data_IF_381678712296
#
_entry.id   IF_381678712296
#
_cell.length_a   1.000
_cell.length_b   1.000
_cell.length_c   1.000
_cell.angle_alpha   90.00
_cell.angle_beta   90.00
_cell.angle_gamma   90.00
#
_symmetry.space_group_name_H-M   'P 1'
#
loop_
_entity.id
_entity.type
_entity.pdbx_description
1 polymer ?
#
# COMPACT_ATOMS: atom_id res chain seq x y z
N UNK A 1 24.29 -26.94 -17.96
CA UNK A 1 23.63 -26.38 -17.24
C UNK A 1 22.23 -25.23 -17.49
N UNK A 2 21.36 -25.87 -17.46
CA UNK A 2 19.90 -24.93 -17.60
C UNK A 2 19.96 -24.07 -16.42
N UNK A 3 19.85 -23.00 -16.64
CA UNK A 3 19.79 -21.61 -15.59
C UNK A 3 18.73 -21.57 -14.99
N UNK A 4 18.54 -21.34 -13.80
CA UNK A 4 17.36 -20.80 -13.13
C UNK A 4 16.11 -19.94 -13.32
N UNK A 5 15.08 -20.15 -12.84
CA UNK A 5 13.86 -19.96 -13.55
C UNK A 5 12.45 -19.72 -12.04
N UNK A 6 12.11 -18.70 -12.13
CA UNK A 6 11.73 -17.91 -10.75
C UNK A 6 10.16 -17.57 -10.10
N UNK A 7 9.67 -17.40 -9.29
CA UNK A 7 8.04 -17.13 -8.43
C UNK A 7 8.18 -16.57 -6.81
N UNK A 8 7.67 -15.33 -7.09
CA UNK A 8 6.38 -14.69 -5.39
C UNK A 8 6.20 -12.93 -6.08
N UNK A 9 5.50 -12.35 -4.57
CA UNK A 9 4.79 -11.35 -4.58
C UNK A 9 4.87 -9.81 -3.45
N UNK A 10 3.81 -9.02 -3.90
CA UNK A 10 2.85 -7.86 -2.83
C UNK A 10 3.56 -6.73 -3.51
N UNK A 11 2.60 -5.99 -4.07
CA UNK A 11 2.87 -4.84 -4.59
C UNK A 11 2.35 -3.90 -3.39
N UNK A 12 3.05 -2.00 -3.63
CA UNK A 12 2.21 -1.00 -3.41
C UNK A 12 3.32 0.04 -4.32
N UNK A 13 2.23 0.34 -5.10
CA UNK A 13 2.00 2.14 -6.44
C UNK A 13 3.11 1.57 -7.89
N UNK A 14 1.55 2.03 -8.81
CA UNK A 14 1.62 1.46 -10.05
C UNK A 14 1.67 1.60 -11.14
N UNK A 15 2.27 0.96 -12.35
CA UNK A 15 1.79 1.05 -13.67
C UNK A 15 3.82 0.56 -14.25
N UNK A 16 3.82 -0.54 -15.04
CA UNK A 16 3.28 -0.96 -16.12
C UNK A 16 2.90 -2.09 -16.57
N UNK A 17 1.61 -2.13 -16.97
CA UNK A 17 0.95 -3.61 -17.93
C UNK A 17 0.94 -2.91 -19.43
N UNK A 18 2.45 -3.20 -20.13
CA UNK A 18 2.19 -2.84 -21.39
C UNK A 18 3.09 -3.56 -21.59
N UNK A 19 2.72 -4.89 -23.08
CA UNK A 19 3.82 -5.80 -23.73
C UNK A 19 2.79 -6.97 -23.09
N UNK A 20 2.08 -7.66 -24.13
CA UNK A 20 1.96 -9.27 -24.22
C UNK A 20 0.33 -8.70 -25.08
N UNK A 21 0.65 -8.50 -26.18
CA UNK A 21 -1.16 -8.13 -26.95
C UNK A 21 -1.48 -9.92 -27.52
N UNK A 22 -1.96 -10.54 -27.04
CA UNK A 22 -2.95 -11.59 -27.89
C UNK A 22 -4.11 -12.77 -26.79
N UNK A 23 -4.25 -12.41 -25.58
CA UNK A 23 -4.89 -13.07 -25.05
C UNK A 23 -6.22 -12.18 -24.25
N UNK A 24 -6.00 -11.28 -24.36
CA UNK A 24 -7.09 -10.30 -23.46
C UNK A 24 -8.20 -9.21 -24.39
N UNK A 25 -8.87 -10.07 -25.47
CA UNK A 25 -9.86 -9.17 -25.87
C UNK A 25 -10.92 -9.56 -25.75
N UNK A 26 -11.70 -9.31 -24.51
CA UNK A 26 -13.10 -10.14 -23.87
C UNK A 26 -13.17 -8.63 -22.74
N UNK A 27 -12.08 -8.45 -22.27
CA UNK A 27 -12.26 -7.15 -21.32
C UNK A 27 -11.79 -5.92 -21.65
N UNK A 28 -11.00 -5.85 -22.95
CA UNK A 28 -10.71 -4.40 -23.27
C UNK A 28 -11.96 -3.28 -23.45
N UNK A 29 -12.78 -3.72 -24.23
CA UNK A 29 -13.92 -2.71 -24.41
C UNK A 29 -14.76 -2.10 -23.68
N UNK A 30 -14.56 -2.43 -22.42
CA UNK A 30 -15.52 -1.69 -21.47
C UNK A 30 -14.41 -0.60 -20.64
N UNK A 31 -13.31 -0.94 -20.45
CA UNK A 31 -11.78 0.18 -20.07
C UNK A 31 -11.91 0.94 -20.78
N UNK A 32 -11.54 0.48 -22.14
CA UNK A 32 -11.52 1.88 -23.33
C UNK A 32 -12.78 2.69 -23.41
N UNK A 33 -13.80 1.97 -23.49
CA UNK A 33 -14.98 3.09 -23.31
C UNK A 33 -15.02 3.68 -22.37
N UNK A 34 -14.90 3.23 -21.37
CA UNK A 34 -15.25 4.30 -19.51
C UNK A 34 -14.28 5.04 -19.35
N UNK A 35 -12.84 4.90 -19.37
CA UNK A 35 -11.29 5.13 -18.75
C UNK A 35 -10.45 5.19 -19.16
N UNK A 36 -10.39 6.45 -19.87
CA UNK A 36 -8.78 6.87 -20.62
C UNK A 36 -7.31 7.16 -19.74
N UNK A 37 -6.56 6.35 -19.83
CA UNK A 37 -4.88 6.76 -19.69
C UNK A 37 -5.28 5.44 -18.07
N UNK A 38 -4.09 4.86 -18.60
CA UNK A 38 -2.77 3.70 -18.21
C UNK A 38 -2.81 4.27 -16.73
N UNK A 39 -3.83 3.93 -15.87
CA UNK A 39 -3.73 4.59 -14.61
C UNK A 39 -4.11 2.94 -13.31
N UNK A 40 -3.74 2.98 -12.38
CA UNK A 40 -3.83 1.69 -11.79
C UNK A 40 -5.22 0.81 -11.28
N UNK A 41 -5.00 -0.36 -12.05
CA UNK A 41 -6.78 -1.22 -11.93
C UNK A 41 -7.13 -0.23 -10.83
N UNK A 42 -8.53 -0.06 -10.69
CA UNK A 42 -9.42 0.65 -9.59
C UNK A 42 -9.22 -1.09 -8.51
N UNK A 43 -9.27 -0.09 -7.12
CA UNK A 43 -9.07 -1.35 -5.92
C UNK A 43 -10.42 -2.12 -6.42
N UNK A 44 -11.38 -1.85 -6.08
CA UNK A 44 -12.55 -2.48 -6.80
C UNK A 44 -12.07 -4.12 -7.48
N UNK A 45 -11.32 -3.97 -8.59
CA UNK A 45 -10.79 -5.18 -9.95
C UNK A 45 -9.80 -5.65 -8.71
N UNK A 46 -8.94 -5.56 -8.06
CA UNK A 46 -7.77 -5.91 -7.34
C UNK A 46 -7.93 -7.98 -7.04
N UNK A 47 -8.94 -7.74 -6.17
CA UNK A 47 -9.16 -9.34 -5.95
C UNK A 47 -9.79 -10.12 -7.23
N UNK A 48 -10.27 -9.65 -8.00
CA UNK A 48 -10.80 -10.66 -9.50
C UNK A 48 -9.16 -10.78 -10.22
N UNK A 49 -8.64 -9.51 -10.18
CA UNK A 49 -7.46 -9.90 -10.75
C UNK A 49 -6.17 -10.34 -10.33
N UNK A 50 -6.06 -10.49 -8.95
CA UNK A 50 -4.95 -11.48 -8.36
C UNK A 50 -5.63 -13.12 -8.65
N UNK A 51 -7.37 -13.22 -8.44
CA UNK A 51 -7.72 -14.56 -7.87
C UNK A 51 -7.43 -15.20 -9.50
N UNK A 52 -7.24 -14.08 -10.64
CA UNK A 52 -7.27 -14.85 -11.82
C UNK A 52 -5.73 -15.00 -12.51
N UNK A 53 -5.07 -13.98 -11.70
CA UNK A 53 -3.18 -14.92 -11.93
C UNK A 53 -2.79 -15.39 -10.74
N UNK A 54 -3.47 -15.99 -9.77
CA UNK A 54 -3.40 -16.72 -8.79
C UNK A 54 -4.05 -18.38 -9.16
N UNK A 55 -5.12 -18.53 -9.78
CA UNK A 55 -5.40 -19.52 -10.82
C UNK A 55 -4.62 -20.17 -11.51
N UNK A 56 -4.15 -19.50 -12.54
CA UNK A 56 -2.94 -19.49 -13.48
C UNK A 56 -1.41 -19.85 -12.33
N UNK A 57 -1.52 -20.07 -11.84
CA UNK A 57 -0.65 -20.28 -11.12
C UNK A 57 0.82 -18.93 -10.86
N UNK A 58 0.14 -17.49 -11.54
CA UNK A 58 1.19 -16.05 -11.41
C UNK A 58 1.79 -15.95 -10.15
N UNK A 59 2.55 -15.10 -9.92
CA UNK A 59 3.14 -14.41 -8.91
C UNK A 59 2.47 -13.21 -8.72
N UNK A 60 1.85 -12.89 -7.59
CA UNK A 60 1.01 -11.48 -7.60
C UNK A 60 1.66 -10.21 -6.79
N UNK A 61 2.14 -8.90 -7.30
CA UNK A 61 2.79 -8.00 -6.71
C UNK A 61 1.42 -6.76 -7.08
N UNK A 62 0.59 -7.20 -5.55
CA UNK A 62 -0.89 -6.67 -5.67
C UNK A 62 -0.66 -4.95 -5.37
N UNK A 63 -1.33 -4.37 -6.07
CA UNK A 63 -1.73 -2.99 -5.70
C UNK A 63 -1.61 -2.19 -4.39
N UNK A 64 -1.69 -1.53 -3.80
CA UNK A 64 -1.90 -0.97 -2.55
C UNK A 64 -3.48 -0.41 -2.66
N UNK A 65 -4.40 -0.23 -1.72
CA UNK A 65 -4.50 -1.07 -0.95
C UNK A 65 -5.09 -2.52 -1.73
N UNK A 66 -4.59 -4.00 -1.36
CA UNK A 66 -4.35 -5.14 -1.87
C UNK A 66 -6.35 -5.49 -2.08
N UNK A 67 -7.07 -5.12 -1.16
CA UNK A 67 -8.46 -5.11 -2.37
C UNK A 67 -9.23 -3.81 -1.45
N UNK A 68 -10.65 -4.26 -1.63
CA UNK A 68 -11.59 -2.67 -1.07
C UNK A 68 -11.66 -3.05 0.72
N UNK A 69 -11.69 -4.64 0.76
CA UNK A 69 -12.03 -4.75 2.32
C UNK A 69 -11.65 -6.38 2.84
N UNK A 70 -10.99 -6.33 4.32
CA UNK A 70 -10.57 -7.71 4.64
C UNK A 70 -10.85 -8.84 4.12
N UNK A 71 -12.66 -9.29 4.02
CA UNK A 71 -13.23 -10.51 3.40
C UNK A 71 -12.62 -10.45 1.56
N UNK A 72 -12.29 -9.79 1.19
CA UNK A 72 -11.29 -9.81 -0.34
C UNK A 72 -10.09 -9.99 -0.01
N UNK A 73 -9.71 -8.96 1.01
CA UNK A 73 -7.90 -9.40 1.45
C UNK A 73 -7.97 -11.32 1.43
N UNK A 74 -8.66 -11.97 2.42
CA UNK A 74 -8.80 -13.06 2.79
C UNK A 74 -9.36 -13.90 1.73
N UNK A 75 -10.05 -13.81 1.10
CA UNK A 75 -10.33 -14.56 -0.30
C UNK A 75 -8.82 -14.44 -1.11
N UNK A 76 -7.97 -13.54 -1.27
CA UNK A 76 -6.96 -13.74 -1.95
C UNK A 76 -5.68 -14.38 -1.43
N UNK A 77 -5.64 -14.22 0.01
CA UNK A 77 -4.62 -15.18 0.71
C UNK A 77 -5.37 -16.91 0.88
N UNK A 78 -6.58 -16.80 1.10
CA UNK A 78 -6.83 -18.16 1.22
C UNK A 78 -6.53 -18.95 -0.15
N UNK A 79 -6.96 -18.23 -0.96
CA UNK A 79 -6.13 -18.95 -2.97
C UNK A 79 -4.97 -18.97 -2.56
N UNK A 80 -4.30 -17.66 -2.62
CA UNK A 80 -2.57 -17.78 -2.47
C UNK A 80 -2.23 -19.04 -1.59
N UNK A 81 -2.63 -19.53 -0.62
CA UNK A 81 -2.31 -20.40 0.56
C UNK A 81 -2.68 -21.81 -0.14
N UNK A 82 -4.01 -21.80 -0.65
CA UNK A 82 -4.35 -23.29 -0.90
C UNK A 82 -3.31 -23.45 -2.20
N UNK A 83 -2.95 -22.94 -3.05
CA UNK A 83 -2.37 -22.63 -4.04
C UNK A 83 -0.71 -23.51 -3.71
N UNK A 84 -0.25 -22.55 -2.75
CA UNK A 84 1.09 -22.93 -1.97
C UNK A 84 1.32 -24.14 -1.57
N UNK A 85 -0.03 -24.78 -0.80
CA UNK A 85 -0.04 -26.13 -0.52
C UNK A 85 -0.46 -27.49 -1.24
N UNK A 86 -1.11 -27.52 -2.41
CA UNK A 86 -1.41 -28.21 -3.33
C UNK A 86 -0.17 -29.04 -3.88
N UNK A 87 1.45 -28.29 -3.66
CA UNK A 87 2.50 -29.10 -4.19
C UNK A 87 3.47 -28.52 -3.89
N UNK A 88 3.84 -29.71 -2.74
CA UNK A 88 5.18 -29.70 -1.60
C UNK A 88 6.55 -30.16 -2.96
N UNK A 89 7.36 -29.07 -3.09
CA UNK A 89 8.77 -29.00 -3.67
C UNK A 89 8.74 -28.30 -4.79
N UNK A 90 9.37 -27.26 -4.86
CA UNK A 90 10.08 -26.29 -5.43
C UNK A 90 9.73 -26.16 -7.10
N UNK A 91 9.24 -24.90 -7.81
CA UNK A 91 8.73 -24.80 -9.38
C UNK A 91 9.53 -23.29 -9.15
N UNK A 92 10.28 -23.91 -10.39
CA UNK A 92 10.69 -22.42 -11.41
C UNK A 92 10.70 -21.96 -12.91
N UNK A 93 10.30 -20.74 -13.31
CA UNK A 93 10.18 -20.06 -14.31
C UNK A 93 10.53 -18.66 -14.34
N UNK A 94 11.61 -18.24 -15.47
CA UNK A 94 12.50 -16.99 -15.24
C UNK A 94 11.81 -15.52 -15.43
N UNK A 95 11.82 -14.06 -15.05
CA UNK A 95 10.89 -12.79 -15.04
C UNK A 95 11.98 -12.07 -16.05
N UNK A 96 10.82 -11.07 -16.95
CA UNK A 96 11.90 -9.73 -17.72
C UNK A 96 11.39 -8.71 -17.10
N UNK A 97 12.25 -7.81 -16.64
CA UNK A 97 11.92 -6.56 -16.33
C UNK A 97 11.97 -5.14 -17.19
N UNK A 98 11.10 -4.13 -17.19
CA UNK A 98 11.28 -2.61 -18.23
C UNK A 98 11.06 -1.59 -17.15
N UNK A 99 11.85 -0.69 -17.62
CA UNK A 99 12.49 0.64 -16.88
C UNK A 99 11.49 1.66 -17.47
N UNK A 100 11.12 3.15 -16.48
CA UNK A 100 10.06 3.91 -17.24
C UNK A 100 11.19 5.38 -16.72
N UNK A 101 10.71 6.52 -17.16
CA UNK A 101 11.75 7.86 -17.65
C UNK A 101 10.93 8.78 -16.51
N UNK A 102 11.55 10.13 -16.98
CA UNK A 102 12.08 10.65 -16.09
C UNK A 102 10.48 12.13 -16.36
N UNK A 103 9.24 11.75 -16.77
CA UNK A 103 8.97 13.43 -16.55
C UNK A 103 7.55 13.51 -16.09
N UNK A 104 6.78 13.57 -15.60
CA UNK A 104 5.25 13.76 -15.31
C UNK A 104 5.13 15.16 -14.23
N UNK A 105 4.37 16.11 -15.23
CA UNK A 105 4.04 17.26 -14.71
C UNK A 105 3.19 17.15 -13.14
N UNK A 106 3.55 18.30 -12.23
CA UNK A 106 3.05 18.56 -10.86
C UNK A 106 2.02 18.98 -11.45
N UNK A 107 0.41 18.48 -10.61
CA UNK A 107 -0.26 19.20 -10.63
C UNK A 107 -0.60 20.41 -10.04
N UNK A 108 -0.69 21.57 -10.90
CA UNK A 108 -0.99 23.03 -10.36
C UNK A 108 -2.37 22.83 -8.97
N UNK A 109 -1.98 24.03 -8.21
CA UNK A 109 -3.01 24.36 -7.21
C UNK A 109 -4.46 24.59 -8.15
N UNK A 110 -5.07 23.43 -7.27
CA UNK A 110 -6.43 23.47 -7.84
C UNK A 110 -7.26 22.30 -8.94
N UNK A 111 -6.14 21.11 -9.03
CA UNK A 111 -7.18 19.97 -9.78
C UNK A 111 -6.61 18.97 -8.84
N UNK A 112 -7.45 17.93 -8.41
CA UNK A 112 -7.53 16.61 -8.07
C UNK A 112 -6.35 16.00 -8.14
N UNK A 113 -5.41 14.98 -7.36
CA UNK A 113 -4.27 14.37 -7.74
C UNK A 113 -4.10 13.34 -8.46
N UNK A 114 -4.87 12.35 -8.48
CA UNK A 114 -5.25 11.43 -9.23
C UNK A 114 -6.52 10.61 -10.20
N UNK A 115 -5.96 9.81 -11.15
CA UNK A 115 -7.04 9.36 -11.55
C UNK A 115 -6.60 7.89 -11.26
N UNK A 116 -7.91 7.10 -10.99
CA UNK A 116 -9.51 7.74 -11.26
C UNK A 116 -9.57 8.43 -10.38
N UNK A 117 -11.13 8.98 -10.43
CA UNK A 117 -10.99 10.05 -9.70
C UNK A 117 -11.55 9.84 -7.78
N UNK A 118 -10.43 10.30 -7.34
CA UNK A 118 -10.54 10.19 -5.50
C UNK A 118 -12.12 9.81 -5.35
N UNK A 119 -13.55 10.41 -6.01
CA UNK A 119 -14.58 10.49 -5.64
C UNK A 119 -15.50 9.26 -6.27
N UNK A 120 -15.14 8.69 -6.48
CA UNK A 120 -15.78 7.21 -7.10
C UNK A 120 -16.04 5.84 -6.07
N UNK A 121 -17.46 5.95 -5.41
CA UNK A 121 -17.65 4.52 -4.67
C UNK A 121 -17.57 3.34 -5.46
N UNK A 122 -17.50 2.98 -6.45
CA UNK A 122 -17.79 1.86 -6.78
C UNK A 122 -16.35 2.00 -7.47
N UNK A 123 -15.37 2.48 -7.01
CA UNK A 123 -13.83 2.16 -7.47
C UNK A 123 -13.37 1.81 -5.84
N UNK A 124 -13.63 2.00 -5.39
CA UNK A 124 -13.15 2.28 -3.50
C UNK A 124 -11.92 3.83 -3.25
N UNK A 125 -13.28 4.94 -4.18
CA UNK A 125 -12.30 6.44 -4.23
C UNK A 125 -11.87 6.56 -2.60
N UNK A 126 -11.71 7.73 -2.06
CA UNK A 126 -11.61 8.36 -0.45
C UNK A 126 -10.21 8.29 -0.17
N UNK A 127 -9.88 9.34 1.08
CA UNK A 127 -8.75 9.18 1.44
C UNK A 127 -8.13 8.05 2.21
N UNK A 128 -8.73 7.49 2.86
CA UNK A 128 -8.14 6.49 4.02
C UNK A 128 -7.74 5.61 2.86
N UNK A 129 -8.55 4.86 1.46
CA UNK A 129 -7.90 4.13 0.90
C UNK A 129 -6.53 4.07 0.21
N UNK A 130 -6.94 5.46 -0.39
CA UNK A 130 -5.53 5.86 -0.74
C UNK A 130 -4.18 6.64 -0.35
N UNK A 131 -4.39 7.34 0.48
CA UNK A 131 -3.77 8.33 1.53
C UNK A 131 -3.48 7.54 2.78
N UNK A 132 -4.59 7.06 3.36
CA UNK A 132 -4.24 6.61 5.06
C UNK A 132 -3.61 5.77 5.16
N UNK A 133 -3.86 4.87 4.04
CA UNK A 133 -2.85 3.51 4.41
C UNK A 133 -1.69 4.17 4.35
N UNK A 134 -1.11 5.10 3.62
CA UNK A 134 0.38 5.25 4.34
C UNK A 134 0.40 5.65 5.80
N UNK A 135 -0.36 6.55 6.34
CA UNK A 135 -0.30 7.39 7.62
C UNK A 135 -0.34 6.07 8.59
N UNK A 136 -1.50 5.24 8.29
CA UNK A 136 -1.70 4.10 8.89
C UNK A 136 -0.22 3.09 9.15
N UNK A 137 0.50 3.03 8.01
CA UNK A 137 1.30 2.16 7.72
C UNK A 137 2.72 2.52 8.59
N UNK A 138 3.13 3.87 8.23
CA UNK A 138 4.10 4.87 9.27
C UNK A 138 4.02 3.99 11.01
N UNK A 139 2.25 4.67 11.22
CA UNK A 139 2.64 4.64 12.41
C UNK A 139 2.21 3.09 12.83
N UNK A 140 2.13 2.22 12.36
CA UNK A 140 2.51 0.60 12.46
C UNK A 140 3.39 0.29 12.47
N UNK A 141 4.62 0.22 11.32
CA UNK A 141 5.89 0.14 11.76
C UNK A 141 6.97 0.63 12.87
N UNK A 142 6.07 1.88 13.11
CA UNK A 142 6.93 2.70 14.72
C UNK A 142 6.43 1.87 15.81
N UNK A 143 4.88 1.90 16.02
CA UNK A 143 4.40 1.34 17.08
C UNK A 143 4.82 -0.42 17.14
N UNK A 144 4.88 -1.02 16.47
CA UNK A 144 5.08 -2.43 15.96
C UNK A 144 6.38 -3.09 16.51
N UNK A 145 7.26 -1.80 16.77
CA UNK A 145 8.80 -1.76 17.07
C UNK A 145 9.37 -3.52 16.41
N UNK A 146 9.44 -3.64 15.05
CA UNK A 146 9.61 -4.55 14.24
C UNK A 146 8.81 -5.86 14.33
N UNK A 147 7.45 -5.88 15.38
CA UNK A 147 6.87 -7.20 15.03
C UNK A 147 5.80 -6.94 13.72
N UNK A 148 5.43 -7.78 12.86
CA UNK A 148 4.33 -7.53 12.14
C UNK A 148 3.07 -8.75 11.89
N UNK A 149 2.21 -8.67 11.23
CA UNK A 149 1.17 -9.90 11.12
C UNK A 149 0.73 -9.90 12.48
N UNK A 150 0.16 -11.32 12.95
CA UNK A 150 -0.19 -11.72 14.36
C UNK A 150 0.77 -11.14 15.43
N UNK A 151 1.62 -11.00 15.19
CA UNK A 151 2.60 -10.52 16.56
C UNK A 151 2.73 -9.04 16.77
N UNK A 152 1.54 -7.97 15.92
CA UNK A 152 1.81 -6.90 15.96
C UNK A 152 0.72 -6.65 16.83
N UNK A 153 1.28 -5.33 17.63
CA UNK A 153 0.40 -4.92 19.06
C UNK A 153 -1.31 -4.57 18.01
N UNK A 154 -2.50 -4.80 18.97
CA UNK A 154 -3.29 -3.91 18.24
C UNK A 154 -3.81 -2.82 18.80
N UNK A 155 -4.26 -1.94 18.25
CA UNK A 155 -4.34 -0.55 19.32
C UNK A 155 -6.02 -0.89 19.95
N UNK A 156 -6.07 0.25 20.56
CA UNK A 156 -8.02 1.14 20.69
C UNK A 156 -7.66 1.95 19.30
N UNK A 157 -8.78 2.30 19.21
CA UNK A 157 -9.06 3.63 18.78
C UNK A 157 -10.29 4.04 18.13
N UNK A 158 -10.36 5.36 17.75
CA UNK A 158 -11.47 6.10 17.27
C UNK A 158 -10.98 6.95 16.25
N UNK A 159 -11.81 6.83 15.33
CA UNK A 159 -11.78 7.81 14.13
C UNK A 159 -12.79 8.73 13.97
N UNK A 160 -12.67 10.15 12.90
CA UNK A 160 -13.60 10.35 12.73
C UNK A 160 -13.32 10.62 11.00
N UNK A 161 -14.67 10.67 9.80
CA UNK A 161 -14.59 11.11 8.89
C UNK A 161 -15.69 12.04 7.88
N UNK A 162 -15.06 12.89 7.23
CA UNK A 162 -15.86 13.64 6.31
C UNK A 162 -16.44 12.89 5.11
N UNK A 163 -17.89 11.80 5.17
CA UNK A 163 -17.70 11.26 3.85
C UNK A 163 -19.04 12.33 3.55
N UNK A 164 -18.17 12.40 2.08
CA UNK A 164 -19.25 13.45 1.27
C UNK A 164 -19.33 12.03 -0.28
N UNK A 165 -20.39 12.35 -0.86
CA UNK A 165 -20.87 11.38 -2.40
C UNK A 165 -20.86 10.01 -1.98
N UNK A 166 -20.25 9.37 -0.77
CA UNK A 166 -20.31 7.98 -1.05
C UNK A 166 -18.54 7.91 -0.90
N UNK A 167 -17.83 8.47 -0.47
CA UNK A 167 -16.45 8.53 0.05
C UNK A 167 -16.13 9.36 0.97
N UNK A 168 -15.09 8.64 1.40
CA UNK A 168 -14.17 10.14 2.54
C UNK A 168 -13.47 11.36 2.05
N UNK A 169 -13.27 12.18 2.03
CA UNK A 169 -12.60 13.31 1.87
C UNK A 169 -11.79 14.03 2.63
N UNK A 170 -11.96 13.27 4.06
CA UNK A 170 -10.79 14.00 5.00
C UNK A 170 -11.23 12.56 6.22
N UNK A 171 -10.21 11.93 6.76
CA UNK A 171 -10.51 10.66 7.58
C UNK A 171 -9.06 11.07 8.60
N UNK A 172 -9.45 11.13 9.86
CA UNK A 172 -8.81 11.22 11.29
C UNK A 172 -8.87 10.07 12.26
N UNK A 173 -7.56 9.16 12.18
CA UNK A 173 -7.83 8.16 13.03
C UNK A 173 -6.60 8.33 14.34
N UNK A 174 -6.84 8.14 15.94
CA UNK A 174 -6.18 8.53 16.69
C UNK A 174 -5.93 6.88 17.30
N UNK A 175 -4.70 6.08 17.48
CA UNK A 175 -4.79 5.25 18.20
C UNK A 175 -3.91 4.95 19.15
N UNK A 176 -4.44 3.99 20.31
CA UNK A 176 -3.55 3.90 21.47
C UNK A 176 -3.31 2.61 21.65
N UNK A 177 -1.72 2.45 21.68
CA UNK A 177 -0.66 1.11 22.21
C UNK A 177 -0.86 0.90 23.45
N UNK A 178 -1.27 -0.36 23.76
CA UNK A 178 -0.16 -1.07 24.82
C UNK A 178 0.71 -1.11 25.02
N UNK A 179 2.17 -0.54 25.27
CA UNK A 179 3.29 -1.02 25.62
C UNK A 179 3.34 -2.26 26.45
N UNK A 180 4.65 -2.94 26.56
CA UNK A 180 5.09 -3.93 27.32
C UNK A 180 5.35 -3.42 28.69
N UNK A 181 5.90 -1.88 28.80
CA UNK A 181 6.51 -1.18 29.56
C UNK A 181 5.26 -0.26 30.57
N UNK A 182 4.06 -0.88 29.72
CA UNK A 182 3.08 0.11 30.65
C UNK A 182 3.10 1.37 30.39
N UNK A 183 3.43 2.16 29.81
CA UNK A 183 3.48 3.16 28.81
C UNK A 183 2.85 3.41 27.73
N UNK A 184 1.75 4.10 27.79
CA UNK A 184 0.94 4.33 26.55
C UNK A 184 1.49 5.44 25.37
N UNK A 185 1.24 4.32 24.39
CA UNK A 185 1.84 5.20 22.86
C UNK A 185 0.80 5.97 22.29
N UNK A 186 0.49 6.66 21.65
CA UNK A 186 -0.36 7.27 20.83
C UNK A 186 -0.03 7.78 19.07
N UNK A 187 -0.64 7.13 18.41
CA UNK A 187 -0.07 7.35 16.93
C UNK A 187 -1.53 8.32 16.13
N UNK A 188 -1.37 9.72 15.73
CA UNK A 188 -2.49 9.95 14.80
C UNK A 188 -2.22 10.23 13.53
N UNK A 189 -3.33 9.69 12.71
CA UNK A 189 -3.35 9.22 11.32
C UNK A 189 -4.02 10.67 10.76
N UNK A 190 -3.50 11.43 9.97
CA UNK A 190 -4.86 12.06 9.36
C UNK A 190 -4.14 11.86 7.58
N UNK A 191 -5.77 11.82 6.91
CA UNK A 191 -5.58 11.57 5.07
C UNK A 191 -6.94 12.52 4.62
N UNK A 192 -6.35 13.38 3.62
CA UNK A 192 -7.30 14.58 3.32
C UNK A 192 -7.21 14.35 1.27
N UNK A 193 -8.01 14.20 0.80
CA UNK A 193 -7.98 15.15 -0.37
C UNK A 193 -8.10 16.16 -0.66
N UNK A 194 -8.27 16.79 -0.04
CA UNK A 194 -8.25 18.32 -0.15
C UNK A 194 -7.87 19.35 0.28
N UNK A 195 -6.57 18.69 -0.03
CA UNK A 195 -4.82 19.44 -0.07
C UNK A 195 -4.34 18.75 -0.11
N UNK A 196 -2.58 19.29 -0.75
CA UNK A 196 -1.43 18.55 -1.09
C UNK A 196 -0.56 18.50 0.07
N UNK A 197 -0.16 17.21 0.46
CA UNK A 197 0.76 16.85 1.23
C UNK A 197 1.69 17.99 1.78
N UNK A 198 2.08 18.04 2.74
CA UNK A 198 3.06 18.84 3.08
C UNK A 198 4.97 18.39 2.84
N UNK A 199 5.88 18.64 2.73
CA UNK A 199 7.36 18.07 2.39
C UNK A 199 7.33 17.39 3.74
N UNK A 200 6.94 17.85 4.67
CA UNK A 200 7.23 17.59 6.43
C UNK A 200 6.09 16.63 6.40
N UNK A 201 5.66 15.10 6.77
CA UNK A 201 4.78 14.72 6.76
C UNK A 201 4.57 13.79 7.87
N UNK A 202 5.75 13.49 8.40
CA UNK A 202 5.63 12.63 9.49
C UNK A 202 6.19 13.17 10.97
N UNK A 203 5.89 12.91 12.29
CA UNK A 203 6.76 13.18 13.14
C UNK A 203 6.34 12.46 14.50
N UNK A 204 7.38 11.90 15.05
CA UNK A 204 7.60 11.06 16.36
C UNK A 204 8.38 11.54 17.18
N UNK A 205 7.38 11.72 18.20
CA UNK A 205 8.02 13.04 19.85
C UNK A 205 8.34 11.88 20.67
N UNK A 206 9.40 12.35 21.02
CA UNK A 206 9.66 11.60 22.50
C UNK A 206 10.78 12.59 23.70
N UNK A 207 10.67 12.06 24.71
CA UNK A 207 11.71 12.68 25.84
C UNK A 207 12.93 13.24 25.28
N UNK A 208 13.41 12.43 24.84
CA UNK A 208 14.92 13.19 23.89
C UNK A 208 14.50 13.75 22.72
N UNK A 209 13.52 13.94 22.15
CA UNK A 209 13.50 15.11 20.83
C UNK A 209 12.64 14.44 19.78
N UNK A 210 13.00 14.78 18.75
CA UNK A 210 11.56 14.89 17.35
C UNK A 210 12.70 14.53 16.07
N UNK A 211 11.47 13.23 15.68
CA UNK A 211 12.33 13.13 14.58
C UNK A 211 11.25 13.15 13.28
N UNK A 212 11.59 13.76 12.54
CA UNK A 212 10.71 14.29 11.10
C UNK A 212 11.28 13.83 10.18
N UNK A 213 9.95 12.91 8.98
CA UNK A 213 9.94 12.26 8.09
C UNK A 213 9.71 13.70 6.81
N UNK A 214 10.30 13.60 6.31
CA UNK A 214 10.15 14.48 5.03
C UNK A 214 10.15 13.88 3.63
N UNK A 215 9.43 14.22 2.59
CA UNK A 215 9.81 13.82 1.24
C UNK A 215 9.68 14.70 0.01
N UNK A 216 10.34 14.64 -1.16
CA UNK A 216 10.08 15.87 -2.25
C UNK A 216 8.89 15.12 -3.39
N UNK A 217 8.48 13.69 -3.06
CA UNK A 217 7.84 12.98 -4.14
C UNK A 217 6.50 13.09 -3.75
N UNK A 218 6.35 12.61 -2.41
CA UNK A 218 5.26 12.16 -1.27
C UNK A 218 5.29 10.72 -0.89
N UNK A 219 4.41 10.63 0.49
CA UNK A 219 5.23 9.58 1.87
C UNK A 219 5.16 8.25 0.96
N UNK A 220 4.74 7.72 -0.12
CA UNK A 220 5.62 6.43 -0.85
C UNK A 220 6.68 6.56 -1.02
N UNK A 221 7.44 8.18 -1.22
CA UNK A 221 8.88 7.63 -1.50
C UNK A 221 9.44 8.50 -0.73
N UNK A 222 9.97 8.07 1.03
CA UNK A 222 10.46 9.51 1.40
C UNK A 222 11.66 9.74 1.31
N UNK A 223 12.34 11.08 1.50
CA UNK A 223 13.44 11.48 1.29
C UNK A 223 14.36 11.51 2.21
N UNK A 224 14.33 11.26 3.00
CA UNK A 224 15.01 11.55 4.89
C UNK A 224 14.07 11.49 5.95
N UNK A 225 15.08 11.83 6.82
CA UNK A 225 14.17 12.37 8.12
C UNK A 225 15.51 13.10 8.92
N UNK A 226 14.61 14.19 9.85
CA UNK A 226 15.83 15.14 10.34
C UNK A 226 15.17 14.50 12.30
N UNK A 227 16.52 14.68 12.95
CA UNK A 227 16.27 14.78 14.04
C UNK A 227 16.62 15.83 14.86
N UNK A 228 15.64 16.47 15.81
CA UNK A 228 15.67 17.69 16.83
C UNK A 228 15.72 17.24 18.07
N UNK A 229 17.07 16.96 18.74
CA UNK A 229 17.75 16.46 20.19
C UNK A 229 16.95 17.83 21.06
N UNK A 230 16.60 17.65 22.22
CA UNK A 230 15.93 18.34 23.65
C UNK A 230 16.89 19.30 23.73
N UNK A 231 18.39 19.61 23.90
CA UNK A 231 19.55 20.40 23.38
C UNK A 231 19.16 21.02 22.32
N UNK A 232 18.60 21.43 21.65
CA UNK A 232 18.18 22.25 20.08
C UNK A 232 19.30 21.59 19.38
N UNK A 233 19.97 20.48 19.43
CA UNK A 233 21.20 20.04 17.92
C UNK A 233 20.21 19.73 17.13
N UNK A 234 20.27 19.88 16.07
CA UNK A 234 19.39 19.02 14.75
C UNK A 234 20.51 18.46 13.58
N UNK A 235 20.34 17.37 13.30
CA UNK A 235 20.92 16.33 12.16
C UNK A 235 20.16 16.20 11.65
N UNK A 236 20.33 15.93 10.23
CA UNK A 236 19.63 15.72 8.43
C UNK A 236 20.20 14.38 8.03
N UNK A 237 19.39 13.16 7.75
CA UNK A 237 19.44 12.41 7.57
C UNK A 237 18.86 12.25 5.96
N UNK A 238 19.44 12.26 4.86
CA UNK A 238 18.70 11.77 3.54
C UNK A 238 19.46 10.99 3.25
N UNK A 239 17.83 10.28 2.86
CA UNK A 239 18.28 9.00 1.78
C UNK A 239 18.36 9.10 0.54
N UNK A 240 19.62 8.07 0.34
CA UNK A 240 19.73 8.06 -1.10
C UNK A 240 19.13 6.77 -2.10
N UNK A 241 18.19 7.59 -3.22
CA UNK A 241 17.36 6.81 -4.11
C UNK A 241 18.51 6.75 -5.18
N UNK A 242 18.44 5.48 -5.34
CA UNK A 242 19.33 5.71 -7.19
C UNK A 242 18.72 6.56 -8.32
N UNK A 243 20.03 7.11 -9.14
CA UNK A 243 18.73 8.40 -9.96
C UNK A 243 17.92 7.73 -11.12
N UNK A 244 17.43 8.71 -11.31
CA UNK A 244 16.44 8.07 -11.96
C UNK A 244 15.09 7.26 -11.74
N UNK A 245 15.08 6.57 -9.81
CA UNK A 245 14.30 5.98 -9.36
C UNK A 245 13.48 6.90 -8.22
N UNK A 246 12.06 6.20 -7.80
CA UNK A 246 10.91 6.95 -7.17
C UNK A 246 10.64 5.85 -6.46
N UNK A 247 11.08 5.05 -5.51
CA UNK A 247 11.32 3.99 -4.29
C UNK A 247 10.80 2.55 -4.78
N UNK A 248 9.93 2.48 -6.28
CA UNK A 248 9.62 0.88 -6.54
C UNK A 248 10.73 0.08 -6.73
N UNK A 249 12.13 0.52 -7.03
CA UNK A 249 12.89 -0.44 -6.83
C UNK A 249 13.07 -1.12 -5.85
N UNK A 250 12.68 -1.07 -4.67
CA UNK A 250 12.95 -1.57 -3.33
C UNK A 250 11.98 -2.73 -3.18
N UNK A 251 10.37 -2.92 -3.13
CA UNK A 251 9.47 -3.54 -3.36
C UNK A 251 9.78 -4.07 -4.53
N UNK A 252 10.50 -4.30 -5.82
CA UNK A 252 10.96 -4.68 -6.58
C UNK A 252 11.65 -5.96 -6.33
N UNK A 253 12.68 -5.74 -5.97
CA UNK A 253 14.11 -6.05 -5.46
C UNK A 253 13.77 -7.01 -4.44
N UNK A 254 12.75 -6.51 -3.35
CA UNK A 254 12.71 -7.09 -2.35
C UNK A 254 11.85 -8.33 -2.44
N UNK A 255 10.70 -8.21 -3.35
CA UNK A 255 10.11 -9.75 -4.46
C UNK A 255 10.93 -10.37 -4.92
N UNK A 256 11.89 -9.53 -5.49
CA UNK A 256 12.57 -10.47 -6.59
C UNK A 256 13.81 -11.33 -5.78
N UNK A 257 14.76 -10.85 -4.86
CA UNK A 257 15.01 -11.49 -3.40
C UNK A 257 14.42 -12.40 -2.85
N UNK A 258 13.70 -12.27 -2.53
CA UNK A 258 12.63 -13.29 -1.83
C UNK A 258 11.94 -14.56 -2.83
N UNK A 259 11.90 -13.66 -3.85
CA UNK A 259 11.01 -15.10 -5.36
C UNK A 259 12.06 -16.16 -5.55
N UNK A 260 13.45 -15.76 -5.18
CA UNK A 260 14.88 -16.41 -5.54
C UNK A 260 15.06 -17.55 -4.09
N UNK A 261 14.36 -16.84 -3.42
CA UNK A 261 14.21 -17.47 -1.94
C UNK A 261 13.08 -18.59 -1.48
N UNK A 262 12.51 -18.76 -2.62
CA UNK A 262 11.28 -19.36 -2.61
C UNK A 262 10.15 -19.34 -1.27
N UNK A 263 10.14 -18.39 -0.68
CA UNK A 263 9.66 -18.05 0.23
C UNK A 263 7.93 -17.75 -0.47
N UNK A 264 7.10 -17.59 0.24
CA UNK A 264 5.86 -17.09 -0.19
C UNK A 264 4.81 -15.94 0.04
N UNK A 265 5.69 -15.40 1.38
CA UNK A 265 5.69 -14.12 1.25
C UNK A 265 6.65 -13.41 1.85
N UNK A 266 6.46 -11.88 2.24
CA UNK A 266 7.58 -11.08 1.96
C UNK A 266 7.83 -11.25 3.87
N UNK A 267 8.88 -11.37 4.44
CA UNK A 267 9.40 -11.34 6.16
C UNK A 267 9.08 -10.29 6.70
N UNK A 268 8.99 -8.60 5.97
CA UNK A 268 8.67 -7.44 6.46
C UNK A 268 7.24 -7.50 6.17
N UNK A 269 6.73 -7.84 5.26
CA UNK A 269 5.42 -7.55 4.59
C UNK A 269 4.40 -9.16 4.59
N UNK A 270 4.21 -9.70 5.72
CA UNK A 270 3.50 -11.26 5.72
C UNK A 270 2.08 -10.77 5.13
N UNK A 271 1.38 -11.39 4.65
CA UNK A 271 -0.06 -11.70 3.97
C UNK A 271 -0.86 -10.89 5.47
N UNK A 272 -0.38 -11.73 6.51
CA UNK A 272 -0.86 -11.71 8.23
C UNK A 272 -0.93 -9.88 8.01
N UNK A 273 0.33 -9.22 8.03
CA UNK A 273 0.48 -7.54 8.08
C UNK A 273 -0.61 -7.09 7.10
N UNK A 274 -0.39 -7.52 5.97
CA UNK A 274 -1.60 -6.67 5.11
C UNK A 274 -3.15 -6.68 5.24
N UNK A 275 -3.44 -7.72 5.66
CA UNK A 275 -4.64 -8.38 6.25
C UNK A 275 -4.90 -7.07 7.70
N UNK A 276 -3.91 -7.06 8.76
CA UNK A 276 -4.30 -6.60 10.32
C UNK A 276 -4.59 -5.26 9.43
N UNK A 277 -3.33 -4.38 8.52
CA UNK A 277 -4.25 -3.60 8.07
C UNK A 277 -5.59 -3.41 7.32
N UNK A 278 -5.92 -3.99 6.32
CA UNK A 278 -7.31 -3.64 6.11
C UNK A 278 -7.82 -3.95 6.96
N UNK A 279 -8.17 -4.75 8.16
CA UNK A 279 -9.12 -5.29 9.37
C UNK A 279 -8.85 -3.51 9.80
N UNK A 280 -7.77 -3.26 9.90
CA UNK A 280 -8.27 -1.84 10.51
C UNK A 280 -8.42 -0.50 9.54
N UNK A 281 -8.47 -0.42 8.81
CA UNK A 281 -9.16 0.54 7.93
C UNK A 281 -10.53 0.18 7.95
N UNK A 282 -11.31 -1.42 7.84
CA UNK A 282 -12.19 -1.86 8.02
C UNK A 282 -12.74 -1.39 9.04
N UNK A 283 -11.97 -1.46 10.15
CA UNK A 283 -12.74 -0.73 11.60
C UNK A 283 -12.87 0.90 11.71
N UNK A 284 -12.46 1.56 11.04
CA UNK A 284 -12.32 3.04 10.86
C UNK A 284 -13.39 2.91 9.62
N UNK A 285 -13.88 2.56 8.78
CA UNK A 285 -15.27 2.48 8.00
C UNK A 285 -16.24 2.69 8.87
N UNK A 286 -16.25 1.01 9.38
CA UNK A 286 -17.32 0.50 10.44
C UNK A 286 -17.62 1.55 11.59
N UNK A 287 -16.55 2.57 12.43
CA UNK A 287 -17.25 3.43 12.89
C UNK A 287 -17.53 4.74 12.33
N UNK A 288 -17.61 5.30 11.08
CA UNK A 288 -18.03 6.34 10.64
C UNK A 288 -18.99 5.98 9.66
N UNK A 289 -19.23 4.69 9.53
CA UNK A 289 -20.67 4.10 8.38
C UNK A 289 -20.50 4.23 7.01
N UNK A 290 -19.23 4.65 6.88
CA UNK A 290 -18.60 4.43 5.34
C UNK A 290 -18.90 2.95 4.83
N UNK A 291 -19.62 2.67 3.52
CA UNK A 291 -19.49 1.32 3.30
C UNK A 291 -19.45 1.15 1.80
N UNK A 292 -18.55 0.58 0.64
CA UNK A 292 -18.36 0.68 -0.45
C UNK A 292 -19.61 -0.45 -1.10
N UNK A 293 -19.97 -0.28 -2.13
CA UNK A 293 -20.75 -0.68 -2.71
C UNK A 293 -19.90 -2.40 -3.58
N UNK A 294 -20.60 -3.71 -3.04
CA UNK A 294 -20.01 -4.67 -3.00
C UNK A 294 -19.58 -4.85 -4.50
N UNK A 295 -18.93 -5.65 -4.97
CA UNK A 295 -18.68 -6.04 -6.59
C UNK A 295 -19.02 -6.93 -6.88
N UNK A 296 -20.44 -7.71 -7.45
CA UNK A 296 -20.35 -9.13 -7.28
C UNK A 296 -20.32 -9.82 -8.96
N UNK A 297 -18.90 -9.56 -9.37
CA UNK A 297 -18.50 -10.10 -10.90
C UNK A 297 -18.41 -11.16 -10.62
#
# INVERSE_FOLDING_TARGET
MAPPTLRWGVVGTGWIADMLYEQHRKSQKFIDNHWGGAGPAPRALHKWNCLDAIRTGKHVLCEKPMALDSEEVESIVAAARAKAGEKGELWRHRPRMALRHRNWPRPRLGQPASNPPPEDPALGGGALLDLGIYTLTYSSVIMGRGLYGDAHPSPEMISSMDIVNGVDETTTVILQYKTTDGEPQTAVALATTLADSQRDFGRIQGKKGVITLYTEFGPSCPSGFRIRWADGSEQDFPFKHPEGTIGFIHEADAVAKDIFAGRTENERMPLAETLRMMRLMDRVRAQNGLVYPKNNR
#
